data_IF_443112067374
#
_entry.id   IF_443112067374
#
_cell.length_a   1.000
_cell.length_b   1.000
_cell.length_c   1.000
_cell.angle_alpha   90.00
_cell.angle_beta   90.00
_cell.angle_gamma   90.00
#
_symmetry.space_group_name_H-M   'P 1'
#
loop_
_entity.id
_entity.type
_entity.pdbx_description
1 polymer ?
#
# COMPACT_ATOMS: atom_id res chain seq x y z
N UNK A 1 -5.10 -1.16 -20.53
CA UNK A 1 -4.99 -0.64 -18.63
C UNK A 1 -5.15 0.74 -18.90
N UNK A 2 -5.98 1.70 -17.87
CA UNK A 2 -6.16 3.43 -18.36
C UNK A 2 -4.75 3.87 -17.38
N UNK A 3 -3.51 4.21 -18.47
CA UNK A 3 -2.43 5.10 -17.33
C UNK A 3 -2.65 5.99 -16.77
N UNK A 4 -3.15 6.21 -15.07
CA UNK A 4 -3.53 6.85 -14.31
C UNK A 4 -2.17 7.69 -14.05
N UNK A 5 -1.69 8.66 -13.95
CA UNK A 5 -0.90 9.62 -13.40
C UNK A 5 -0.26 9.62 -11.69
N UNK A 6 0.68 10.10 -11.42
CA UNK A 6 0.68 9.10 -9.77
C UNK A 6 -0.19 9.96 -9.04
N UNK A 7 -0.14 11.59 -9.08
CA UNK A 7 -1.43 11.74 -8.30
C UNK A 7 -3.09 11.51 -8.41
N UNK A 8 -3.11 11.24 -9.96
CA UNK A 8 -4.77 10.38 -9.71
C UNK A 8 -4.55 8.86 -9.00
N UNK A 9 -3.16 8.44 -9.03
CA UNK A 9 -3.50 6.74 -8.27
C UNK A 9 -2.96 8.01 -6.83
N UNK A 10 -2.69 8.29 -6.39
CA UNK A 10 -2.67 9.04 -4.67
C UNK A 10 -4.11 9.31 -4.86
N UNK A 11 -4.67 9.76 -5.32
CA UNK A 11 -6.65 10.12 -5.51
C UNK A 11 -6.87 8.85 -5.03
N UNK A 12 -6.80 7.84 -5.57
CA UNK A 12 -7.59 6.36 -5.38
C UNK A 12 -7.45 5.92 -3.83
N UNK A 13 -5.89 6.15 -3.77
CA UNK A 13 -5.32 5.53 -2.05
C UNK A 13 -5.81 6.54 -1.18
N UNK A 14 -6.47 7.80 -1.71
CA UNK A 14 -6.95 8.47 0.07
C UNK A 14 -8.78 8.10 -0.19
N UNK A 15 -9.31 7.90 -1.25
CA UNK A 15 -10.30 7.12 -0.99
C UNK A 15 -10.47 6.01 -0.79
N UNK A 16 -9.99 4.94 -0.54
CA UNK A 16 -9.66 3.84 -0.37
C UNK A 16 -9.54 4.02 0.93
N UNK A 17 -8.43 4.69 1.84
CA UNK A 17 -8.39 4.82 3.10
C UNK A 17 -9.05 4.91 3.95
N UNK A 18 -10.07 5.83 3.30
CA UNK A 18 -11.73 6.91 3.97
C UNK A 18 -12.27 5.53 4.04
N UNK A 19 -12.66 4.44 3.18
CA UNK A 19 -13.76 3.25 3.08
C UNK A 19 -13.26 2.26 4.27
N UNK A 20 -11.74 1.79 4.62
CA UNK A 20 -10.79 1.02 5.23
C UNK A 20 -11.42 0.99 6.78
N UNK A 21 -11.29 -0.16 7.11
CA UNK A 21 -11.65 0.04 9.31
C UNK A 21 -10.15 0.39 9.50
N UNK A 22 -10.25 0.56 10.84
CA UNK A 22 -8.89 1.61 11.35
C UNK A 22 -8.23 0.52 11.36
N UNK A 23 -8.72 -1.39 11.57
CA UNK A 23 -7.32 -2.53 11.53
C UNK A 23 -6.64 -2.07 9.89
N UNK A 24 -7.45 -1.87 9.36
CA UNK A 24 -6.71 -1.71 7.37
C UNK A 24 -6.19 -0.75 6.90
N UNK A 25 -6.45 0.14 8.30
CA UNK A 25 -5.54 1.78 8.42
C UNK A 25 -4.06 1.51 8.86
N UNK A 26 -4.58 1.18 10.14
CA UNK A 26 -3.13 0.25 10.79
C UNK A 26 -2.32 -0.22 10.01
N UNK A 27 -2.62 -1.84 9.41
CA UNK A 27 -1.88 -2.50 8.49
C UNK A 27 -1.57 -2.27 7.02
N UNK A 28 -1.94 -0.79 6.68
CA UNK A 28 -1.50 -0.12 5.86
C UNK A 28 -0.41 1.22 6.36
N UNK A 29 -0.09 1.81 7.50
CA UNK A 29 0.77 2.26 7.89
C UNK A 29 1.74 1.22 7.98
N UNK A 30 2.05 -0.23 8.25
CA UNK A 30 3.25 -0.71 8.23
C UNK A 30 3.58 -1.27 7.06
N UNK A 31 2.72 -0.96 6.02
CA UNK A 31 3.62 -1.12 4.31
C UNK A 31 4.01 0.38 3.80
N UNK A 32 3.33 1.51 4.17
CA UNK A 32 3.58 2.83 3.94
C UNK A 32 4.67 2.98 4.49
N UNK A 33 4.97 3.38 6.17
CA UNK A 33 6.10 3.42 7.25
C UNK A 33 7.68 3.19 6.55
N UNK A 34 8.01 1.64 5.86
CA UNK A 34 9.11 1.57 5.40
C UNK A 34 9.31 2.67 4.49
N UNK A 35 8.81 2.54 3.43
CA UNK A 35 9.00 3.32 1.66
C UNK A 35 9.35 4.57 1.92
N UNK A 36 8.79 5.63 3.11
CA UNK A 36 8.80 7.04 3.44
C UNK A 36 9.79 7.41 4.15
N UNK A 37 10.30 5.84 5.24
CA UNK A 37 11.18 6.68 6.20
C UNK A 37 12.34 5.27 5.76
N UNK A 38 13.34 4.70 5.29
CA UNK A 38 13.71 3.49 5.47
C UNK A 38 14.99 3.45 5.67
N UNK A 39 15.13 4.68 7.37
CA UNK A 39 16.18 3.88 8.48
C UNK A 39 14.97 4.40 9.52
N UNK A 40 13.93 4.70 10.19
CA UNK A 40 13.17 4.71 11.25
C UNK A 40 12.10 3.24 11.50
N UNK A 41 12.30 2.79 10.40
CA UNK A 41 11.11 1.05 10.63
C UNK A 41 12.16 0.25 10.99
N UNK A 42 13.30 0.11 11.06
CA UNK A 42 14.12 -1.30 10.71
C UNK A 42 13.87 -2.22 11.62
N UNK A 43 12.89 -1.77 13.13
CA UNK A 43 12.77 -2.83 14.08
C UNK A 43 11.30 -3.29 14.34
N UNK A 44 10.41 -3.87 13.27
CA UNK A 44 9.52 -4.48 13.87
C UNK A 44 8.80 -5.12 12.89
N UNK A 45 9.03 -6.59 12.73
CA UNK A 45 8.11 -7.65 11.61
C UNK A 45 7.35 -6.93 10.61
N UNK A 46 8.02 -6.83 9.55
CA UNK A 46 7.00 -6.34 8.07
C UNK A 46 7.00 -7.76 7.78
N UNK A 47 6.31 -8.29 8.31
CA UNK A 47 5.71 -9.83 7.76
C UNK A 47 4.89 -10.21 7.81
N UNK A 48 3.61 -9.41 8.26
CA UNK A 48 2.31 -9.18 8.40
C UNK A 48 1.55 -9.40 7.10
N UNK A 49 1.59 -8.79 5.89
CA UNK A 49 1.49 -8.82 4.79
C UNK A 49 1.59 -10.42 3.99
N UNK A 50 2.37 -10.96 4.25
CA UNK A 50 2.63 -12.74 4.06
C UNK A 50 1.30 -13.31 4.99
N UNK A 51 0.12 -12.64 5.06
CA UNK A 51 -1.36 -13.46 5.17
C UNK A 51 -1.30 -14.38 4.42
N UNK A 52 -1.23 -15.60 4.25
CA UNK A 52 -1.57 -17.09 3.19
C UNK A 52 -2.61 -16.56 2.51
N UNK A 53 -2.39 -17.13 1.37
CA UNK A 53 -3.42 -17.68 0.49
C UNK A 53 -2.93 -18.68 0.12
N UNK A 54 -2.89 -19.64 0.87
CA UNK A 54 -2.81 -21.15 0.70
C UNK A 54 -3.89 -22.05 0.82
N UNK A 55 -5.02 -21.66 0.94
CA UNK A 55 -6.84 -21.56 1.16
C UNK A 55 -7.52 -21.99 0.23
N UNK A 56 -7.02 -21.61 -0.94
CA UNK A 56 -7.78 -21.21 -2.27
C UNK A 56 -9.11 -20.14 -2.42
N UNK A 57 -8.86 -19.25 -1.30
CA UNK A 57 -9.92 -18.16 -1.37
C UNK A 57 -9.33 -16.95 -2.23
N UNK A 58 -10.56 -16.37 -2.62
CA UNK A 58 -10.34 -15.51 -3.49
C UNK A 58 -9.32 -14.07 -2.67
N UNK A 59 -8.96 -12.99 -2.92
CA UNK A 59 -8.03 -12.27 -2.05
C UNK A 59 -9.16 -11.19 -2.06
N UNK A 60 -9.00 -10.12 -0.84
CA UNK A 60 -9.74 -9.18 -0.25
C UNK A 60 -9.81 -8.10 -1.10
N UNK A 61 -10.71 -7.53 -1.09
CA UNK A 61 -10.95 -5.83 -1.83
C UNK A 61 -9.43 -5.20 -1.89
N UNK A 62 -9.24 -5.15 -0.25
CA UNK A 62 -8.12 -4.55 0.30
C UNK A 62 -6.68 -5.18 0.04
N UNK A 63 -6.51 -6.44 0.29
CA UNK A 63 -5.14 -6.60 -0.33
C UNK A 63 -4.87 -6.81 -2.00
N UNK A 64 -6.07 -6.59 -2.63
CA UNK A 64 -6.60 -5.96 -4.33
C UNK A 64 -5.35 -4.92 -4.45
N UNK A 65 -6.29 -3.64 -3.34
CA UNK A 65 -5.94 -2.82 -3.53
C UNK A 65 -4.23 -2.31 -2.93
N UNK A 66 -3.84 -2.84 -1.76
CA UNK A 66 -2.53 -2.75 -1.21
C UNK A 66 -1.30 -3.34 -2.53
N UNK A 67 -1.54 -4.53 -2.95
CA UNK A 67 -1.16 -5.05 -4.28
C UNK A 67 -0.86 -3.56 -5.43
N UNK A 68 -1.99 -3.02 -5.91
CA UNK A 68 -2.09 -2.46 -6.83
C UNK A 68 -1.20 -1.26 -6.27
N UNK A 69 -1.75 -0.46 -5.27
CA UNK A 69 -0.75 0.33 -4.61
C UNK A 69 1.07 0.30 -4.49
N UNK A 70 1.34 -1.07 -4.17
CA UNK A 70 2.67 -1.35 -3.93
C UNK A 70 3.55 -1.50 -5.79
N UNK A 71 2.71 -2.17 -6.52
CA UNK A 71 2.77 -1.95 -8.23
C UNK A 71 3.13 -0.29 -8.55
N UNK A 72 1.83 0.59 -8.29
CA UNK A 72 2.32 1.92 -8.23
C UNK A 72 3.50 2.53 -7.50
N UNK A 73 3.50 2.37 -6.39
CA UNK A 73 5.01 2.82 -5.71
C UNK A 73 6.17 3.07 -6.46
N UNK A 74 6.03 1.09 -6.91
CA UNK A 74 7.51 1.30 -7.36
C UNK A 74 8.01 1.38 -8.96
N UNK A 75 6.52 2.23 -9.27
CA UNK A 75 6.26 2.84 -10.48
C UNK A 75 6.73 4.37 -10.70
N UNK A 76 6.56 4.83 -9.48
CA UNK A 76 7.01 6.25 -9.31
C UNK A 76 8.16 6.41 -9.14
N UNK A 77 8.70 7.73 -9.61
CA UNK A 77 10.10 8.58 -9.79
C UNK A 77 10.26 9.01 -8.30
N UNK A 78 11.48 9.17 -7.58
CA UNK A 78 11.96 9.36 -5.99
C UNK A 78 10.95 10.90 -5.91
N UNK A 79 11.04 11.22 -6.93
CA UNK A 79 10.18 13.28 -6.61
C UNK A 79 8.63 12.63 -6.81
N UNK A 80 7.89 11.87 -6.74
CA UNK A 80 6.51 11.34 -6.69
C UNK A 80 5.98 10.77 -5.60
N UNK A 81 7.31 9.93 -4.95
CA UNK A 81 7.43 9.20 -4.09
C UNK A 81 7.83 10.22 -2.73
N UNK A 82 8.43 10.97 -2.89
CA UNK A 82 8.63 12.13 -1.51
C UNK A 82 7.50 13.11 -1.13
N UNK A 83 6.29 13.07 -2.71
CA UNK A 83 5.41 13.87 -2.40
C UNK A 83 4.22 12.69 -2.06
N UNK A 84 4.00 11.85 -1.85
CA UNK A 84 2.91 11.03 -0.92
C UNK A 84 3.04 11.36 0.08
#
# INVERSE_FOLDING_TARGET
MANHSAVEQVNFVVQWFNTWSEYQKDDFIHVLAPKVSPGQYVNGIVNGLKTMDATGRPPSLFACQIKLFNDWWSSWGEGDQEKF
#
